data_IF_337917913872
#
_entry.id   IF_337917913872
#
_cell.length_a   1.000
_cell.length_b   1.000
_cell.length_c   1.000
_cell.angle_alpha   90.00
_cell.angle_beta   90.00
_cell.angle_gamma   90.00
#
_symmetry.space_group_name_H-M   'P 1'
#
loop_
_entity.id
_entity.type
_entity.pdbx_description
1 polymer ?
#
# COMPACT_ATOMS: atom_id res chain seq x y z
N UNK A 1 3.11 -18.99 -2.47
CA UNK A 1 4.02 -18.94 -1.91
C UNK A 1 4.47 -17.29 -1.39
N UNK A 2 6.02 -17.27 -0.58
CA UNK A 2 5.42 -15.88 0.23
C UNK A 2 6.88 -15.37 -0.05
N UNK A 3 6.27 -14.68 -0.96
CA UNK A 3 7.89 -13.88 -2.52
C UNK A 3 7.82 -12.27 -1.67
N UNK A 4 9.34 -12.13 -2.10
CA UNK A 4 9.46 -10.42 -1.28
C UNK A 4 8.97 -9.97 -3.34
N UNK A 5 8.90 -8.39 -3.16
CA UNK A 5 8.68 -7.89 -4.14
C UNK A 5 9.44 -6.19 -3.81
N UNK A 6 9.78 -5.67 -5.13
CA UNK A 6 10.31 -4.57 -5.15
C UNK A 6 9.23 -3.45 -4.79
N UNK A 7 9.42 -2.30 -3.75
CA UNK A 7 8.60 -1.49 -3.72
C UNK A 7 9.15 -0.31 -4.66
N UNK A 8 8.26 0.79 -4.82
CA UNK A 8 8.56 2.26 -5.27
C UNK A 8 7.61 3.40 -4.62
N UNK A 9 8.06 4.25 -4.38
CA UNK A 9 7.07 5.52 -4.33
C UNK A 9 6.63 5.79 -5.62
N UNK A 10 5.01 6.52 -5.58
CA UNK A 10 4.69 6.78 -6.71
C UNK A 10 5.03 8.34 -7.29
N UNK A 11 5.70 8.69 -5.86
CA UNK A 11 6.51 10.06 -6.47
C UNK A 11 7.42 9.63 -7.33
N UNK A 12 7.86 8.71 -7.03
CA UNK A 12 8.67 8.81 -8.31
C UNK A 12 9.03 7.85 -9.09
N UNK A 13 8.18 7.07 -9.61
CA UNK A 13 7.16 6.80 -10.62
C UNK A 13 5.90 7.68 -11.79
N UNK A 14 6.22 8.86 -11.43
CA UNK A 14 5.86 10.21 -11.82
C UNK A 14 5.63 10.10 -13.92
N UNK A 15 4.71 9.56 -14.70
CA UNK A 15 4.82 10.18 -15.91
C UNK A 15 5.28 11.20 -16.23
N UNK A 16 6.15 11.34 -17.30
CA UNK A 16 6.25 12.46 -18.28
C UNK A 16 5.71 14.04 -18.05
N UNK A 17 5.88 15.01 -17.72
CA UNK A 17 5.04 15.46 -17.57
C UNK A 17 4.37 15.94 -16.19
N UNK A 18 3.98 15.00 -15.36
CA UNK A 18 3.35 14.54 -13.90
C UNK A 18 4.30 15.40 -13.12
N UNK A 19 3.41 15.85 -12.21
CA UNK A 19 4.20 16.79 -10.86
C UNK A 19 4.15 14.98 -10.00
N UNK A 20 5.44 15.33 -9.66
CA UNK A 20 5.17 13.64 -8.24
C UNK A 20 4.30 14.27 -7.18
N UNK A 21 4.07 14.99 -6.92
CA UNK A 21 2.90 15.30 -5.77
C UNK A 21 0.98 14.35 -6.25
N UNK A 22 1.22 14.82 -7.68
CA UNK A 22 0.26 13.99 -8.35
C UNK A 22 0.10 12.57 -8.70
N UNK A 23 1.20 12.29 -8.83
CA UNK A 23 1.59 10.89 -8.59
C UNK A 23 1.84 9.95 -7.57
N UNK A 24 2.27 10.45 -5.98
CA UNK A 24 1.51 10.07 -4.90
C UNK A 24 0.38 9.53 -4.77
N UNK A 25 -0.44 10.52 -5.72
CA UNK A 25 -2.20 10.42 -5.10
C UNK A 25 -2.59 9.06 -6.30
N UNK A 26 -1.72 8.65 -7.16
CA UNK A 26 -1.76 7.16 -7.96
C UNK A 26 -3.63 7.04 -8.20
N UNK A 27 -3.35 8.32 -9.16
CA UNK A 27 -4.82 8.98 -10.18
C UNK A 27 -4.93 8.22 -11.52
N UNK A 28 -5.60 8.00 -12.28
CA UNK A 28 -5.59 8.16 -13.75
C UNK A 28 -4.46 8.90 -14.42
N UNK A 29 -3.99 8.03 -15.59
CA UNK A 29 -2.92 8.87 -15.94
C UNK A 29 -1.40 9.61 -15.41
N UNK A 30 -1.04 9.46 -13.86
CA UNK A 30 -0.31 9.91 -13.59
C UNK A 30 1.20 9.32 -13.23
N UNK A 31 1.08 7.77 -13.25
CA UNK A 31 2.41 6.67 -13.22
C UNK A 31 2.83 6.64 -14.36
N UNK A 32 3.88 6.39 -14.38
CA UNK A 32 5.00 5.18 -15.27
C UNK A 32 4.08 3.92 -15.30
N UNK A 33 3.68 3.00 -16.22
CA UNK A 33 3.38 1.89 -16.16
C UNK A 33 4.53 1.09 -16.37
N UNK A 34 5.87 1.72 -16.96
CA UNK A 34 7.13 1.18 -16.66
C UNK A 34 8.35 0.69 -15.60
N UNK A 35 7.89 1.48 -15.18
CA UNK A 35 8.09 2.02 -13.65
C UNK A 35 7.33 1.49 -12.56
N UNK A 36 5.94 0.93 -12.45
CA UNK A 36 5.38 0.39 -12.00
C UNK A 36 5.13 -0.95 -11.84
N UNK A 37 5.49 -1.81 -13.09
CA UNK A 37 5.16 -3.21 -13.69
C UNK A 37 5.74 -4.29 -12.72
N UNK A 38 5.50 -4.89 -11.98
CA UNK A 38 5.75 -5.74 -11.56
C UNK A 38 5.99 -5.68 -9.69
N UNK A 39 5.82 -4.64 -9.40
CA UNK A 39 6.23 -3.53 -8.14
C UNK A 39 5.33 -3.46 -7.50
N UNK A 40 5.37 -3.54 -6.01
CA UNK A 40 4.04 -3.46 -5.13
C UNK A 40 4.89 -1.09 -4.87
N UNK A 41 3.17 -0.67 -5.19
CA UNK A 41 3.28 0.84 -5.30
C UNK A 41 3.09 1.08 -4.23
N UNK A 42 3.80 2.44 -3.71
CA UNK A 42 3.20 3.21 -2.48
C UNK A 42 2.32 4.39 -2.97
N UNK A 43 1.01 4.51 -2.67
CA UNK A 43 0.45 5.48 -2.87
C UNK A 43 -0.50 6.36 -1.59
N UNK A 44 -0.79 7.61 -1.52
CA UNK A 44 -1.34 8.48 -0.58
C UNK A 44 -2.54 9.21 -0.84
N UNK A 45 -3.62 8.83 0.28
CA UNK A 45 -4.38 9.57 0.47
C UNK A 45 -4.85 10.62 1.06
N UNK A 46 -5.41 12.00 0.54
CA UNK A 46 -4.94 13.53 0.91
C UNK A 46 -6.27 13.57 1.46
N UNK A 47 -7.46 12.90 0.57
CA UNK A 47 -9.00 13.40 0.82
C UNK A 47 -9.86 12.18 1.30
N UNK A 48 -10.51 12.26 2.22
CA UNK A 48 -11.81 11.21 2.31
C UNK A 48 -12.22 10.52 1.76
N UNK A 49 -12.48 11.72 0.64
CA UNK A 49 -13.76 11.40 -0.85
C UNK A 49 -12.91 10.51 -2.24
N UNK A 50 -11.39 10.18 -1.97
CA UNK A 50 -11.11 9.60 -2.98
C UNK A 50 -11.30 8.47 -2.92
N UNK A 51 -11.50 8.26 -4.32
CA UNK A 51 -11.67 6.20 -4.05
C UNK A 51 -10.67 5.70 -3.80
N UNK A 52 -10.62 4.60 -3.04
CA UNK A 52 -9.38 3.76 -2.60
C UNK A 52 -9.59 2.39 -4.04
N UNK A 53 -10.80 2.09 -3.97
CA UNK A 53 -10.70 0.79 -5.27
C UNK A 53 -10.38 1.51 -6.83
N UNK A 54 -10.40 2.87 -6.95
CA UNK A 54 -10.34 3.28 -8.22
C UNK A 54 -8.70 3.08 -8.14
N UNK A 55 -7.99 3.67 -6.91
CA UNK A 55 -6.04 3.95 -7.02
C UNK A 55 -6.05 2.72 -7.29
N UNK A 56 -6.50 1.19 -6.54
CA UNK A 56 -6.15 0.08 -6.81
C UNK A 56 -5.90 -0.73 -8.04
N UNK A 57 -6.88 0.19 -8.63
CA UNK A 57 -7.35 -0.30 -10.44
C UNK A 57 -6.71 -0.04 -10.94
N UNK A 58 -5.90 1.19 -11.14
CA UNK A 58 -5.16 2.22 -11.98
C UNK A 58 -3.89 1.36 -11.63
N UNK A 59 -3.25 0.96 -10.54
CA UNK A 59 -2.09 -0.11 -10.52
C UNK A 59 -2.13 -1.40 -10.94
N UNK A 60 -3.47 -2.19 -10.47
CA UNK A 60 -3.43 -2.90 -11.58
C UNK A 60 -3.37 -2.78 -13.23
N UNK A 61 -3.98 -1.72 -13.76
CA UNK A 61 -4.06 -1.93 -15.03
C UNK A 61 -2.80 -1.25 -15.56
N UNK A 62 -1.88 -0.08 -14.97
CA UNK A 62 -0.28 -0.60 -15.25
C UNK A 62 0.50 -1.75 -14.81
N UNK A 63 0.00 -2.89 -14.59
CA UNK A 63 0.94 -3.75 -14.23
C UNK A 63 1.61 -4.12 -12.59
N UNK A 64 0.99 -3.50 -12.04
CA UNK A 64 1.63 -3.12 -10.14
C UNK A 64 1.07 -4.42 -10.15
N UNK A 65 1.43 -5.10 -8.90
CA UNK A 65 1.26 -6.13 -8.69
C UNK A 65 0.82 -6.05 -6.81
N UNK A 66 0.85 -5.13 -6.39
CA UNK A 66 -0.01 -4.74 -4.89
C UNK A 66 0.53 -3.43 -4.65
N UNK A 67 -1.15 -3.10 -3.69
CA UNK A 67 -0.83 -1.43 -3.20
C UNK A 67 -0.64 -1.54 -2.01
N UNK A 68 0.44 -0.12 -1.27
CA UNK A 68 0.85 0.58 -0.31
C UNK A 68 0.22 1.32 0.11
N UNK A 69 -1.31 1.74 0.90
CA UNK A 69 -1.90 2.59 1.02
C UNK A 69 -1.59 3.46 2.07
N UNK A 70 -1.29 4.23 1.97
CA UNK A 70 -1.16 5.55 3.17
C UNK A 70 -2.40 5.97 3.24
N UNK A 71 -3.44 5.87 4.34
CA UNK A 71 -4.77 6.40 4.65
C UNK A 71 -4.76 6.87 6.03
N UNK A 72 -4.84 7.89 6.30
CA UNK A 72 -4.92 8.54 7.77
C UNK A 72 -6.75 8.35 8.26
N UNK A 73 -7.48 8.02 7.33
CA UNK A 73 -8.79 8.42 7.84
C UNK A 73 -9.61 6.44 7.85
N UNK A 74 -9.07 5.89 7.22
CA UNK A 74 -9.26 4.32 7.35
C UNK A 74 -8.46 3.46 7.54
N UNK A 75 -8.68 3.51 8.91
CA UNK A 75 -8.13 2.19 10.06
C UNK A 75 -9.28 1.23 10.06
N UNK A 76 -10.30 1.62 10.30
CA UNK A 76 -11.43 0.37 10.47
C UNK A 76 -13.12 -0.29 9.52
N UNK A 77 -12.91 0.48 8.20
CA UNK A 77 -13.41 0.14 7.22
C UNK A 77 -12.67 -0.61 6.16
N UNK A 78 -13.72 -2.25 5.93
CA UNK A 78 -13.25 -2.77 5.18
C UNK A 78 -13.79 -2.90 4.04
N UNK A 79 -12.30 -2.61 2.58
CA UNK A 79 -12.30 -2.34 1.38
C UNK A 79 -12.28 -3.52 0.61
N UNK A 80 -12.53 -3.75 -0.57
CA UNK A 80 -12.61 -5.19 -1.05
C UNK A 80 -11.48 -4.65 -2.15
N UNK A 81 -10.77 -5.25 -2.77
CA UNK A 81 -9.37 -4.52 -3.52
C UNK A 81 -9.30 -6.09 -4.48
N UNK A 82 -9.17 -5.73 -5.71
CA UNK A 82 -8.54 -6.44 -6.46
C UNK A 82 -7.53 -7.18 -7.08
N UNK A 83 -6.33 -6.06 -6.36
CA UNK A 83 -5.05 -6.51 -5.74
C UNK A 83 -4.63 -6.95 -4.77
N UNK A 84 -3.27 -7.45 -3.48
CA UNK A 84 -3.17 -7.22 -2.77
C UNK A 84 -2.90 -5.44 -2.25
N UNK A 85 -3.54 -5.05 -0.80
CA UNK A 85 -3.36 -4.02 -0.31
C UNK A 85 -3.11 -4.10 0.75
N UNK A 86 -1.92 -3.35 1.10
CA UNK A 86 -2.15 -3.03 2.64
C UNK A 86 -2.06 -1.26 3.07
N UNK A 87 -3.41 -1.59 3.67
CA UNK A 87 -3.60 0.24 4.58
C UNK A 87 -2.59 0.55 5.41
N UNK A 88 -2.03 1.29 5.68
CA UNK A 88 -0.69 2.21 6.23
C UNK A 88 -1.15 3.71 7.39
N UNK A 89 -0.96 3.80 8.06
CA UNK A 89 -0.95 5.08 8.97
C UNK A 89 0.26 6.10 8.39
N UNK A 90 -0.14 7.23 9.06
CA UNK A 90 0.87 8.41 8.61
C UNK A 90 2.12 7.44 9.43
N UNK A 91 2.50 7.09 10.66
CA UNK A 91 3.61 7.28 11.31
C UNK A 91 4.07 5.67 10.45
N UNK A 92 2.87 4.55 10.29
CA UNK A 92 4.40 3.73 9.36
C UNK A 92 4.70 4.03 8.29
N UNK A 93 4.09 4.70 7.55
CA UNK A 93 4.55 5.54 5.99
C UNK A 93 5.94 6.20 6.33
N UNK A 94 5.98 7.00 7.63
CA UNK A 94 7.02 7.93 7.86
C UNK A 94 8.10 6.89 7.93
N UNK A 95 8.11 5.29 8.82
CA UNK A 95 9.04 4.57 9.01
C UNK A 95 8.99 3.55 7.45
N UNK A 96 8.11 4.01 6.25
CA UNK A 96 8.52 3.22 5.01
C UNK A 96 9.03 4.08 3.80
N UNK A 97 9.34 5.36 4.13
CA UNK A 97 9.28 6.11 3.27
C UNK A 97 11.40 6.48 3.86
N UNK A 98 11.47 6.50 5.26
CA UNK A 98 12.83 6.47 5.46
C UNK A 98 13.76 4.96 5.08
N UNK A 99 12.85 3.87 5.07
CA UNK A 99 13.19 3.03 4.37
C UNK A 99 13.99 2.58 3.17
N UNK A 100 12.40 3.17 2.35
CA UNK A 100 12.54 3.37 0.53
C UNK A 100 13.72 4.51 0.55
N UNK A 101 13.99 5.61 1.45
CA UNK A 101 15.05 6.29 0.56
C UNK A 101 17.02 5.49 1.02
N UNK A 102 16.66 4.83 2.57
CA UNK A 102 17.59 4.10 2.53
C UNK A 102 18.24 3.00 1.96
N UNK A 103 17.26 2.22 1.69
CA UNK A 103 17.43 0.93 0.95
C UNK A 103 18.24 1.50 -0.87
N UNK A 104 18.90 1.09 -1.52
CA UNK A 104 18.62 0.93 -3.12
C UNK A 104 17.84 0.46 -3.86
N UNK A 105 17.27 -0.88 -3.21
CA UNK A 105 16.67 -2.27 -3.83
C UNK A 105 15.43 -2.44 -3.01
N UNK A 106 14.18 -1.30 -2.45
CA UNK A 106 13.43 -1.72 -1.62
C UNK A 106 12.99 -2.62 -1.97
N UNK A 107 12.82 -3.74 -1.11
CA UNK A 107 11.51 -5.26 -0.76
C UNK A 107 10.57 -4.97 0.30
N UNK A 108 9.17 -5.54 -0.21
CA UNK A 108 8.54 -6.30 0.79
C UNK A 108 7.61 -7.03 0.47
N UNK A 109 7.03 -7.38 1.55
CA UNK A 109 6.09 -8.68 1.26
C UNK A 109 5.02 -8.14 1.59
N UNK A 110 3.44 -8.15 1.03
CA UNK A 110 2.41 -8.19 1.39
C UNK A 110 2.51 -9.67 2.00
N UNK A 111 2.02 -9.50 3.46
CA UNK A 111 1.50 -10.99 4.06
C UNK A 111 -0.08 -10.76 4.30
N UNK A 112 -0.76 -12.00 4.15
CA UNK A 112 -2.00 -12.40 4.53
C UNK A 112 -2.15 -11.79 5.95
N UNK A 113 -2.82 -11.24 6.77
CA UNK A 113 -3.10 -11.14 8.48
C UNK A 113 -3.03 -12.36 9.06
N UNK A 114 -2.43 -12.67 10.02
CA UNK A 114 -2.89 -13.68 10.74
C UNK A 114 -3.52 -12.80 11.97
N UNK A 115 -4.68 -12.89 12.44
CA UNK A 115 -5.40 -12.18 13.47
C UNK A 115 -5.20 -12.86 14.49
N UNK A 116 -4.04 -12.08 15.18
CA UNK A 116 -3.39 -12.39 16.50
C UNK A 116 -4.67 -11.56 17.46
N UNK A 117 -5.21 -12.48 17.98
CA UNK A 117 -6.53 -12.67 18.90
C UNK A 117 -6.13 -12.26 20.68
N UNK A 118 -4.41 -11.71 20.76
CA UNK A 118 -4.45 -11.01 22.01
C UNK A 118 -4.07 -10.25 22.35
N UNK A 119 -4.48 -9.17 21.34
CA UNK A 119 -4.51 -8.07 21.47
C UNK A 119 -5.27 -7.37 23.10
N UNK A 120 -4.35 -7.11 24.39
CA UNK A 120 -4.58 -7.15 26.11
C UNK A 120 -5.80 -5.56 25.76
N UNK A 121 -6.79 -5.44 24.98
CA UNK A 121 -7.49 -4.66 25.12
C UNK A 121 -8.52 -4.17 24.60
N UNK A 122 -9.86 -4.36 24.81
CA UNK A 122 -10.88 -3.93 24.39
C UNK A 122 -12.32 -4.58 23.76
N UNK A 123 -12.92 -4.86 24.65
CA UNK A 123 -13.97 -5.68 23.25
C UNK A 123 -14.88 -4.79 22.81
N UNK A 124 -14.67 -5.13 21.10
CA UNK A 124 -15.44 -4.25 20.21
C UNK A 124 -16.50 -5.41 19.63
N UNK A 125 -17.61 -5.11 19.97
CA UNK A 125 -18.55 -6.58 19.21
C UNK A 125 -17.91 -6.46 18.13
N UNK A 126 -17.29 -8.06 17.58
CA UNK A 126 -17.16 -8.56 16.18
C UNK A 126 -18.31 -9.07 15.59
N UNK A 127 -18.63 -7.79 14.18
CA UNK A 127 -19.65 -7.83 13.19
C UNK A 127 -18.74 -9.10 12.51
N UNK A 128 -19.05 -10.42 12.80
CA UNK A 128 -19.05 -11.58 12.10
C UNK A 128 -19.25 -11.06 10.37
N UNK A 129 -18.18 -11.02 9.62
CA UNK A 129 -18.66 -11.65 8.50
C UNK A 129 -17.14 -12.21 7.73
N UNK A 130 -17.43 -13.08 6.56
CA UNK A 130 -16.39 -14.27 5.76
C UNK A 130 -15.32 -13.44 5.19
N UNK A 131 -14.33 -13.72 5.20
CA UNK A 131 -13.18 -13.52 4.88
C UNK A 131 -12.78 -12.10 4.34
N UNK A 132 -12.44 -10.88 5.63
CA UNK A 132 -11.78 -10.09 5.70
C UNK A 132 -10.41 -10.19 5.87
N UNK A 133 -9.64 -10.85 4.84
CA UNK A 133 -8.29 -10.83 5.17
C UNK A 133 -7.32 -9.61 5.10
N UNK A 134 -7.34 -8.33 6.15
CA UNK A 134 -6.71 -7.42 6.16
C UNK A 134 -4.96 -8.18 6.41
N UNK A 135 -4.45 -7.55 5.58
CA UNK A 135 -3.22 -7.85 4.85
C UNK A 135 -1.73 -7.08 5.75
N UNK A 136 -0.94 -7.45 6.00
CA UNK A 136 -0.16 -6.66 7.24
C UNK A 136 1.46 -6.40 5.99
N UNK A 137 2.10 -5.45 6.17
CA UNK A 137 3.54 -5.65 5.29
C UNK A 137 3.91 -5.78 6.01
N UNK A 138 5.23 -7.04 5.43
CA UNK A 138 6.63 -7.04 5.86
C UNK A 138 7.75 -6.61 4.97
N UNK A 139 8.49 -5.51 5.44
CA UNK A 139 9.76 -5.29 5.06
C UNK A 139 10.68 -5.90 5.22
N UNK A 140 11.76 -6.56 4.21
CA UNK A 140 12.73 -7.01 4.41
C UNK A 140 13.84 -6.09 4.53
N UNK A 141 14.32 -5.76 6.05
CA UNK A 141 15.17 -4.44 6.33
C UNK A 141 16.65 -5.64 6.47
N UNK A 142 17.62 -5.81 5.56
CA UNK A 142 18.64 -6.02 5.81
C UNK A 142 19.18 -4.82 6.77
N UNK A 143 18.91 -4.97 7.70
CA UNK A 143 20.13 -4.94 9.49
C UNK A 143 21.68 -5.34 9.30
N UNK A 144 22.03 -4.83 8.17
CA UNK A 144 23.84 -4.24 8.82
C UNK A 144 23.90 -3.41 9.65
#
# INVERSE_FOLDING_TARGET
MKKYRRIINAAAAAAPGVLAKNASLCKNSTLDENMIKGKLVMCTIEKFEEDREEKSNVIRQGGGIGMILVDPFGKDIGFQFEIPVSLIGRTEAEELQAYLNKEKNPVAKILPTTTVLNARTAPKMAIFLQWGLMLSLQILSNQT
#
